data_IF_315260101950
#
_entry.id   IF_315260101950
#
_cell.length_a   1.000
_cell.length_b   1.000
_cell.length_c   1.000
_cell.angle_alpha   90.00
_cell.angle_beta   90.00
_cell.angle_gamma   90.00
#
_symmetry.space_group_name_H-M   'P 1'
#
loop_
_entity.id
_entity.type
_entity.pdbx_description
1 polymer ?
#
# COMPACT_ATOMS: atom_id res chain seq x y z
N UNK A 1 -43.63 8.46 40.20
CA UNK A 1 -44.34 7.52 39.21
C UNK A 1 -44.18 7.83 38.05
N UNK A 2 -43.52 6.97 37.02
CA UNK A 2 -43.50 6.67 36.41
C UNK A 2 -43.15 7.80 35.26
N UNK A 3 -42.02 7.30 34.31
CA UNK A 3 -41.13 7.84 32.77
C UNK A 3 -42.08 7.45 31.35
N UNK A 4 -41.94 7.85 30.52
CA UNK A 4 -41.86 7.76 29.08
C UNK A 4 -41.24 9.04 28.54
N UNK A 5 -39.76 8.83 27.88
CA UNK A 5 -38.92 8.51 27.09
C UNK A 5 -39.56 7.57 25.35
N UNK A 6 -39.28 8.52 24.65
CA UNK A 6 -39.82 8.55 23.34
C UNK A 6 -38.52 8.16 22.92
N UNK A 7 -37.58 7.46 22.54
CA UNK A 7 -36.23 7.13 21.52
C UNK A 7 -36.35 6.81 20.60
N UNK A 8 -35.95 7.75 19.55
CA UNK A 8 -36.28 7.52 18.04
C UNK A 8 -35.09 7.16 18.12
N UNK A 9 -34.32 5.91 18.16
CA UNK A 9 -32.93 5.28 17.70
C UNK A 9 -32.11 5.22 16.30
N UNK A 10 -31.36 5.43 15.93
CA UNK A 10 -30.62 5.14 14.85
C UNK A 10 -29.45 4.88 15.15
N UNK A 11 -29.05 3.23 15.46
CA UNK A 11 -28.34 2.30 15.16
C UNK A 11 -27.51 2.33 14.42
N UNK A 12 -25.91 3.05 13.93
CA UNK A 12 -25.33 1.97 12.86
C UNK A 12 -24.19 1.72 13.46
N UNK A 13 -24.16 0.38 12.85
CA UNK A 13 -23.20 -0.47 13.41
C UNK A 13 -21.64 -0.53 13.96
N UNK A 14 -21.71 -1.07 14.91
CA UNK A 14 -20.14 -1.04 15.51
C UNK A 14 -20.09 -2.49 14.88
N UNK A 15 -19.22 -2.49 13.98
CA UNK A 15 -18.61 -4.28 13.57
C UNK A 15 -17.87 -4.39 14.52
N UNK A 16 -17.84 -5.04 15.23
CA UNK A 16 -17.06 -5.53 16.15
C UNK A 16 -16.25 -6.83 14.87
N UNK A 17 -14.87 -6.73 15.55
CA UNK A 17 -13.67 -7.81 14.95
C UNK A 17 -13.19 -7.43 13.09
N UNK A 18 -13.55 -6.45 12.96
CA UNK A 18 -11.65 -6.63 11.50
C UNK A 18 -10.54 -5.48 12.36
N UNK A 19 -9.38 -6.36 12.67
CA UNK A 19 -8.15 -5.83 12.38
C UNK A 19 -7.85 -5.24 11.60
N UNK A 20 -7.69 -4.00 11.94
CA UNK A 20 -7.08 -2.93 10.61
C UNK A 20 -5.72 -3.72 10.14
N UNK A 21 -6.32 -4.12 9.34
CA UNK A 21 -4.55 -4.11 8.37
C UNK A 21 -4.26 -3.05 7.71
N UNK A 22 -3.06 -2.88 8.25
CA UNK A 22 -2.01 -1.89 8.43
C UNK A 22 -1.92 -1.27 9.73
N UNK A 23 -2.74 -1.13 10.57
CA UNK A 23 -3.33 0.12 11.71
C UNK A 23 -3.80 1.23 11.39
N UNK A 24 -4.17 1.17 10.60
CA UNK A 24 -5.39 2.60 10.51
C UNK A 24 -6.68 2.33 11.54
N UNK A 25 -7.04 3.25 12.25
CA UNK A 25 -8.38 3.09 12.94
C UNK A 25 -9.17 3.22 11.89
N UNK A 26 -10.43 3.16 12.23
CA UNK A 26 -11.23 3.26 11.39
C UNK A 26 -11.70 4.41 11.83
N UNK A 27 -12.41 5.54 10.67
CA UNK A 27 -12.49 6.78 11.08
C UNK A 27 -13.93 6.86 11.53
N UNK A 28 -14.61 7.38 12.60
CA UNK A 28 -15.83 7.39 13.11
C UNK A 28 -16.43 9.09 12.47
N UNK A 29 -17.73 8.95 11.52
CA UNK A 29 -17.92 9.92 11.07
C UNK A 29 -19.03 11.07 12.11
N UNK A 30 -18.93 11.93 12.48
CA UNK A 30 -19.61 12.79 13.46
C UNK A 30 -20.38 13.37 12.39
N UNK A 31 -21.50 12.92 12.68
CA UNK A 31 -23.17 13.30 11.89
C UNK A 31 -23.85 14.41 12.53
N UNK A 32 -23.31 14.53 14.49
CA UNK A 32 -23.72 15.64 14.64
C UNK A 32 -23.48 15.71 16.28
N UNK A 33 -23.01 17.02 16.14
CA UNK A 33 -21.96 17.81 16.94
C UNK A 33 -22.08 17.94 18.14
N UNK A 34 -23.49 17.75 18.56
CA UNK A 34 -24.30 18.12 19.87
C UNK A 34 -23.57 16.71 20.53
N UNK A 35 -24.59 15.71 19.80
CA UNK A 35 -24.15 14.47 20.35
C UNK A 35 -22.97 13.87 21.05
N UNK A 36 -22.27 14.80 19.72
CA UNK A 36 -20.54 14.27 20.52
C UNK A 36 -19.51 14.83 21.59
N UNK A 37 -20.45 16.49 21.60
CA UNK A 37 -19.56 16.82 22.71
C UNK A 37 -20.62 16.39 24.22
N UNK A 38 -21.51 15.70 23.93
CA UNK A 38 -22.18 15.43 24.98
C UNK A 38 -21.35 13.98 25.37
N UNK A 39 -20.82 13.26 24.75
CA UNK A 39 -19.81 12.06 25.39
C UNK A 39 -19.04 12.41 26.47
N UNK A 40 -18.84 11.32 27.61
CA UNK A 40 -18.07 11.61 28.59
C UNK A 40 -16.70 11.40 28.46
N UNK A 41 -15.67 12.41 28.66
CA UNK A 41 -15.08 13.07 28.45
C UNK A 41 -14.21 13.95 27.02
N UNK A 42 -15.48 15.12 26.78
CA UNK A 42 -15.58 15.89 26.17
C UNK A 42 -15.73 17.40 26.69
N UNK A 43 -15.50 17.38 27.93
CA UNK A 43 -15.92 18.69 29.03
C UNK A 43 -15.71 20.25 28.13
N UNK A 44 -14.82 20.45 27.16
CA UNK A 44 -14.13 21.57 26.98
C UNK A 44 -14.01 21.53 24.94
N UNK A 45 -14.34 22.32 24.34
CA UNK A 45 -13.90 22.43 22.65
C UNK A 45 -13.03 22.27 22.77
N UNK A 46 -11.48 22.70 23.12
CA UNK A 46 -10.41 22.63 23.00
C UNK A 46 -9.99 21.13 23.12
N UNK A 47 -10.85 20.53 24.07
CA UNK A 47 -9.91 18.66 24.26
C UNK A 47 -10.59 18.11 22.74
N UNK A 48 -11.95 18.35 22.41
CA UNK A 48 -11.84 17.69 21.65
C UNK A 48 -11.74 18.42 19.85
N UNK A 49 -11.16 19.18 19.87
CA UNK A 49 -10.28 19.81 18.94
C UNK A 49 -8.86 19.41 18.78
N UNK A 50 -8.51 19.43 19.86
CA UNK A 50 -6.81 18.42 19.86
C UNK A 50 -6.92 17.11 19.70
N UNK A 51 -7.97 15.96 20.20
CA UNK A 51 -8.05 15.01 19.82
C UNK A 51 -7.79 14.91 18.39
N UNK A 52 -9.15 15.93 17.58
CA UNK A 52 -9.68 15.47 16.10
C UNK A 52 -8.23 15.75 15.17
N UNK A 53 -7.10 16.86 15.46
CA UNK A 53 -6.08 17.46 15.24
C UNK A 53 -5.19 16.46 15.29
N UNK A 54 -5.34 15.30 16.30
CA UNK A 54 -4.11 14.46 16.89
C UNK A 54 -4.62 12.90 15.56
N UNK A 55 -5.98 13.03 15.50
CA UNK A 55 -6.53 11.57 15.01
C UNK A 55 -5.80 12.05 13.55
N UNK A 56 -6.34 13.24 12.81
CA UNK A 56 -6.01 14.20 11.42
C UNK A 56 -4.54 13.62 11.01
N UNK A 57 -3.69 14.08 12.13
CA UNK A 57 -2.11 13.92 11.95
C UNK A 57 -1.98 12.48 11.33
N UNK A 58 -2.27 11.48 12.47
CA UNK A 58 -1.98 10.45 12.29
C UNK A 58 -2.97 9.51 10.81
N UNK A 59 -4.10 9.94 10.65
CA UNK A 59 -4.45 9.26 9.42
C UNK A 59 -3.33 9.65 7.85
N UNK A 60 -3.19 11.39 7.97
CA UNK A 60 -2.19 11.72 7.47
C UNK A 60 -0.78 11.07 7.05
N UNK A 61 -0.52 10.86 8.22
CA UNK A 61 1.07 10.15 7.79
C UNK A 61 0.83 8.45 7.50
N UNK A 62 -0.27 7.59 7.92
CA UNK A 62 -0.86 6.51 7.64
C UNK A 62 -0.83 6.54 5.77
N UNK A 63 -1.51 7.54 5.32
CA UNK A 63 -1.90 8.12 4.13
C UNK A 63 -0.89 8.05 3.32
N UNK A 64 0.13 9.04 3.36
CA UNK A 64 1.79 9.29 3.36
C UNK A 64 2.24 8.02 3.05
N UNK A 65 2.40 7.06 3.83
CA UNK A 65 2.97 6.18 4.30
C UNK A 65 2.26 5.10 2.84
N UNK A 66 1.08 4.74 2.79
CA UNK A 66 0.40 4.09 1.89
C UNK A 66 0.74 4.11 0.38
N UNK A 67 0.61 5.81 0.26
CA UNK A 67 1.05 6.37 -1.33
C UNK A 67 2.08 6.40 -1.49
N UNK A 68 2.96 5.95 -0.59
CA UNK A 68 4.55 5.86 -0.95
C UNK A 68 5.07 4.20 -1.33
N UNK A 69 4.69 3.43 -0.37
CA UNK A 69 4.49 2.11 -0.52
C UNK A 69 4.04 1.95 -1.85
N UNK A 70 2.67 1.88 -2.61
CA UNK A 70 1.84 1.87 -3.86
C UNK A 70 2.79 2.85 -4.62
N UNK A 71 3.47 3.82 -4.61
CA UNK A 71 4.36 4.18 -5.87
C UNK A 71 6.08 3.01 -6.05
N UNK A 72 6.25 2.29 -4.75
CA UNK A 72 7.60 1.76 -4.84
C UNK A 72 6.66 0.65 -5.55
N UNK A 73 6.01 0.05 -5.36
CA UNK A 73 5.49 -1.24 -5.81
C UNK A 73 4.82 -1.52 -7.04
N UNK A 74 4.38 0.10 -7.96
CA UNK A 74 4.24 0.82 -9.08
C UNK A 74 5.25 0.98 -9.92
N UNK A 75 6.24 1.42 -9.10
CA UNK A 75 7.97 1.22 -10.26
C UNK A 75 8.89 0.11 -9.70
N UNK A 76 8.18 -0.88 -9.50
CA UNK A 76 8.70 -2.21 -9.34
C UNK A 76 8.18 -3.14 -10.58
N UNK A 77 7.17 -2.82 -10.66
CA UNK A 77 6.55 -3.40 -12.09
C UNK A 77 7.15 -3.62 -13.00
N UNK A 78 7.58 -2.71 -13.49
CA UNK A 78 8.31 -2.66 -14.83
C UNK A 78 9.34 -3.24 -15.16
N UNK A 79 10.14 -3.13 -13.91
CA UNK A 79 11.73 -3.73 -14.12
C UNK A 79 11.40 -5.37 -13.78
N UNK A 80 10.48 -5.63 -13.45
CA UNK A 80 10.17 -7.33 -13.27
C UNK A 80 9.71 -7.79 -14.59
N UNK A 81 9.07 -6.52 -15.10
CA UNK A 81 8.00 -7.02 -16.42
C UNK A 81 9.09 -7.22 -17.72
N UNK A 82 9.89 -6.28 -17.85
CA UNK A 82 11.61 -6.30 -18.73
C UNK A 82 11.86 -7.66 -18.20
N UNK A 83 12.56 -8.08 -17.03
CA UNK A 83 13.56 -9.15 -16.55
C UNK A 83 12.69 -10.52 -17.29
N UNK A 84 11.24 -10.23 -17.00
CA UNK A 84 10.56 -11.80 -17.68
C UNK A 84 10.38 -11.84 -19.26
N UNK A 85 10.61 -10.58 -19.79
CA UNK A 85 10.81 -10.33 -21.26
C UNK A 85 11.57 -10.94 -21.66
N UNK A 86 12.69 -10.39 -20.97
CA UNK A 86 14.33 -11.12 -21.13
C UNK A 86 14.89 -12.49 -21.43
N UNK A 87 14.17 -13.05 -19.93
CA UNK A 87 13.78 -14.48 -20.03
C UNK A 87 13.11 -15.24 -20.49
N UNK A 88 11.61 -14.92 -21.48
CA UNK A 88 11.03 -15.41 -22.57
C UNK A 88 11.98 -15.23 -23.46
N UNK A 89 12.73 -14.26 -24.41
CA UNK A 89 13.30 -14.17 -25.11
C UNK A 89 14.88 -15.33 -25.57
N UNK A 90 15.16 -15.71 -23.88
CA UNK A 90 16.48 -16.77 -23.91
C UNK A 90 15.63 -17.39 -23.89
N UNK A 91 14.74 -17.78 -23.11
CA UNK A 91 14.26 -19.34 -23.47
C UNK A 91 13.95 -19.75 -25.13
N UNK A 92 13.04 -18.69 -25.81
CA UNK A 92 12.82 -18.68 -26.72
C UNK A 92 13.98 -19.14 -28.03
N UNK A 93 15.35 -18.70 -28.02
CA UNK A 93 16.33 -18.84 -28.27
C UNK A 93 17.02 -19.85 -28.15
N UNK A 94 16.90 -20.88 -26.87
CA UNK A 94 17.30 -21.88 -26.60
C UNK A 94 16.57 -22.85 -27.35
N UNK A 95 14.95 -23.16 -27.26
CA UNK A 95 14.97 -23.93 -28.41
C UNK A 95 15.33 -23.54 -29.81
N UNK A 96 15.76 -22.74 -30.49
CA UNK A 96 16.28 -22.77 -31.71
C UNK A 96 17.61 -23.30 -31.78
N UNK A 97 18.21 -23.39 -30.54
CA UNK A 97 19.62 -23.85 -30.75
C UNK A 97 20.61 -23.37 -31.46
N UNK A 98 20.25 -21.78 -31.77
CA UNK A 98 21.42 -20.78 -32.24
C UNK A 98 22.17 -20.39 -30.90
N UNK A 99 23.63 -20.21 -31.13
CA UNK A 99 24.13 -18.91 -30.25
C UNK A 99 23.61 -17.96 -30.81
N UNK A 100 23.91 -17.01 -29.19
CA UNK A 100 23.63 -16.08 -29.03
C UNK A 100 24.54 -14.65 -28.90
N UNK A 101 24.79 -14.00 -29.73
CA UNK A 101 25.59 -12.88 -29.61
C UNK A 101 24.81 -11.54 -28.68
N UNK A 102 25.60 -11.08 -27.85
CA UNK A 102 25.64 -10.29 -26.83
C UNK A 102 26.12 -9.33 -26.34
N UNK A 103 26.09 -8.19 -25.96
CA UNK A 103 26.97 -7.11 -25.53
C UNK A 103 26.77 -7.05 -24.16
N UNK A 104 27.46 -8.18 -23.47
CA UNK A 104 27.47 -7.77 -21.55
C UNK A 104 27.82 -6.56 -21.05
N UNK A 105 27.54 -5.64 -20.04
CA UNK A 105 27.97 -4.87 -19.48
C UNK A 105 28.98 -4.96 -18.40
N UNK A 106 30.01 -4.41 -18.50
CA UNK A 106 31.10 -4.58 -17.52
C UNK A 106 31.09 -3.67 -17.03
N UNK A 107 30.85 -2.31 -17.14
CA UNK A 107 30.85 -1.13 -16.07
C UNK A 107 30.13 -0.50 -17.19
N UNK A 108 29.52 0.78 -16.66
CA UNK A 108 28.32 1.77 -17.16
C UNK A 108 28.17 2.18 -18.39
N UNK A 109 29.58 2.44 -18.73
CA UNK A 109 29.79 2.52 -20.36
C UNK A 109 30.72 1.51 -20.97
N UNK A 110 31.09 0.72 -20.15
CA UNK A 110 32.15 -0.49 -21.01
C UNK A 110 31.12 -1.64 -21.48
N UNK A 111 31.29 -2.12 -22.51
CA UNK A 111 30.09 -3.34 -23.17
C UNK A 111 31.36 -4.31 -23.62
N UNK A 112 31.36 -5.60 -23.41
CA UNK A 112 31.84 -6.42 -24.02
C UNK A 112 31.35 -7.62 -24.87
N UNK A 113 31.38 -8.31 -26.16
CA UNK A 113 31.22 -8.46 -26.89
C UNK A 113 31.70 -9.68 -26.90
N UNK A 114 30.35 -11.04 -26.32
CA UNK A 114 30.62 -12.36 -26.31
C UNK A 114 29.40 -13.16 -27.10
N UNK A 115 29.60 -14.49 -26.79
CA UNK A 115 28.75 -15.46 -27.52
C UNK A 115 28.04 -16.35 -26.13
N UNK A 116 26.75 -16.11 -26.11
CA UNK A 116 26.46 -17.30 -25.23
C UNK A 116 26.00 -18.41 -25.90
N UNK A 117 26.06 -19.64 -25.26
CA UNK A 117 25.63 -21.07 -25.53
C UNK A 117 24.03 -21.52 -24.90
N UNK A 118 23.42 -22.00 -25.54
CA UNK A 118 22.01 -21.97 -24.94
C UNK A 118 22.11 -22.91 -23.43
N UNK A 119 21.63 -22.44 -22.63
CA UNK A 119 22.20 -22.85 -21.20
C UNK A 119 20.60 -22.52 -20.56
N UNK A 120 20.63 -23.60 -19.33
CA UNK A 120 19.33 -23.78 -18.79
C UNK A 120 19.17 -23.09 -17.62
N UNK A 121 20.20 -21.99 -17.32
CA UNK A 121 20.65 -21.95 -15.99
C UNK A 121 21.01 -20.54 -16.28
N UNK A 122 20.10 -19.80 -15.38
CA UNK A 122 20.36 -17.79 -15.39
C UNK A 122 20.90 -17.71 -13.87
N UNK A 123 21.86 -16.82 -13.58
CA UNK A 123 22.02 -16.46 -12.12
C UNK A 123 21.88 -14.85 -12.07
N UNK A 124 21.11 -14.50 -10.92
CA UNK A 124 20.44 -13.78 -10.32
C UNK A 124 21.15 -13.40 -9.44
N UNK A 125 21.58 -11.75 -9.07
CA UNK A 125 22.44 -11.12 -8.46
C UNK A 125 21.83 -10.45 -6.85
#
# INVERSE_FOLDING_TARGET
MATAKDGCGIAVAAGKGQRPHLGIPAAAFVEDVDSLMKQPGNETADTVLKKLDEQYQKYKFMDLNLAQKKRRLKSQIPDIKQTLEILKYMQKKKESANSLETRFLLADNLYGKAWILPTDKVSFF
#
